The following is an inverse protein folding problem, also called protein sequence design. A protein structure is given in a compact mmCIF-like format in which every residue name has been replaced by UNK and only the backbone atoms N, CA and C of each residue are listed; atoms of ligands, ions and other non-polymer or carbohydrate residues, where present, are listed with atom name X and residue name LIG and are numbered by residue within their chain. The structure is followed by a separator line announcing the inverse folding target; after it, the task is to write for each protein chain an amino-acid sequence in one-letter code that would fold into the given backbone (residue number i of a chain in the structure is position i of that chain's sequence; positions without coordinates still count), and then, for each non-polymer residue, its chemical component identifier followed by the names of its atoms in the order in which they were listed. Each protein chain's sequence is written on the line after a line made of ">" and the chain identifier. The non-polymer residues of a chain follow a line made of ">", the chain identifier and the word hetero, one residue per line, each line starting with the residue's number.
data_IF_439298286230
#
_entry.id   IF_439298286230
#
_cell.length_a   1.000
_cell.length_b   1.000
_cell.length_c   1.000
_cell.angle_alpha   90.00
_cell.angle_beta   90.00
_cell.angle_gamma   90.00
#
_symmetry.space_group_name_H-M   'P 1'
#
loop_
_entity.id
_entity.type
_entity.pdbx_description
1 polymer ?
#
# COMPACT_ATOMS: atom_id res chain seq x y z
N UNK A 1 36.44 -18.50 30.51
CA UNK A 1 36.52 -16.86 29.64
C UNK A 1 36.44 -16.20 29.01
N UNK A 2 35.39 -14.92 29.54
CA UNK A 2 35.09 -14.01 29.37
C UNK A 2 35.95 -13.29 28.52
N UNK A 3 35.96 -13.00 27.00
CA UNK A 3 36.81 -12.31 26.13
C UNK A 3 35.73 -11.02 26.42
N UNK A 4 36.63 -10.01 27.75
CA UNK A 4 36.22 -8.66 27.82
C UNK A 4 36.91 -7.96 26.70
N UNK A 5 36.27 -7.54 25.91
CA UNK A 5 37.24 -6.57 24.74
C UNK A 5 37.53 -5.33 25.28
N UNK A 6 38.79 -4.60 25.15
CA UNK A 6 39.08 -3.42 25.43
C UNK A 6 37.90 -2.56 24.98
N UNK A 7 38.68 -1.20 25.80
CA UNK A 7 36.94 -0.23 25.73
C UNK A 7 37.32 0.40 24.93
N UNK A 8 38.52 0.82 24.03
CA UNK A 8 38.66 0.91 22.41
C UNK A 8 37.95 0.45 21.30
N UNK A 9 37.88 -0.93 21.55
CA UNK A 9 36.81 -1.78 20.64
C UNK A 9 35.42 -1.43 20.06
N UNK A 10 35.06 -1.19 21.76
CA UNK A 10 34.01 -1.37 21.66
C UNK A 10 33.32 0.37 21.22
N UNK A 11 34.35 1.40 21.33
CA UNK A 11 34.21 2.25 20.96
C UNK A 11 34.32 2.57 19.54
N UNK A 12 35.32 1.80 18.48
CA UNK A 12 35.26 1.33 17.38
C UNK A 12 34.11 0.59 16.88
N UNK A 13 33.78 -0.40 17.31
CA UNK A 13 32.59 -1.27 16.97
C UNK A 13 30.86 -0.38 16.70
N UNK A 14 31.03 0.56 17.72
CA UNK A 14 30.06 1.55 18.22
C UNK A 14 29.98 2.29 17.21
N UNK A 15 30.94 2.95 16.28
CA UNK A 15 31.49 3.91 15.40
C UNK A 15 31.25 3.43 14.01
N UNK A 16 31.79 2.24 13.32
CA UNK A 16 31.21 1.34 12.72
C UNK A 16 29.54 1.46 12.70
N UNK A 17 28.70 0.78 13.61
CA UNK A 17 27.34 0.46 13.61
C UNK A 17 26.56 1.59 13.40
N UNK A 18 27.04 2.81 13.83
CA UNK A 18 26.26 3.93 13.81
C UNK A 18 26.86 4.84 12.17
N UNK A 19 28.25 4.02 11.80
CA UNK A 19 28.32 4.61 10.27
C UNK A 19 27.38 3.46 9.11
N UNK A 20 27.19 2.54 9.43
CA UNK A 20 26.41 1.27 9.06
C UNK A 20 25.15 1.38 8.97
N UNK A 21 24.53 2.27 10.31
CA UNK A 21 23.34 2.68 10.51
C UNK A 21 22.97 4.52 9.58
N UNK A 22 23.89 4.84 9.55
CA UNK A 22 23.80 6.41 8.53
C UNK A 22 23.67 5.69 7.33
N UNK A 23 24.45 4.73 6.55
CA UNK A 23 24.64 4.71 5.07
C UNK A 23 23.30 3.50 4.49
N UNK A 24 23.17 2.39 5.73
CA UNK A 24 22.63 1.33 5.07
C UNK A 24 20.76 1.45 5.90
N UNK A 25 20.74 2.77 6.70
CA UNK A 25 19.26 2.49 8.13
C UNK A 25 18.37 3.24 6.84
N UNK A 26 18.34 3.79 6.16
CA UNK A 26 17.65 4.61 5.11
C UNK A 26 17.19 3.18 4.35
N UNK A 27 17.88 2.47 3.65
CA UNK A 27 17.37 1.12 2.71
C UNK A 27 17.02 -0.18 4.20
N UNK A 28 17.32 -0.45 5.00
CA UNK A 28 17.03 -1.19 6.14
C UNK A 28 15.28 -0.94 6.48
N UNK A 29 15.19 0.40 7.14
CA UNK A 29 13.83 0.77 7.02
C UNK A 29 12.67 0.21 5.93
N UNK A 30 13.43 0.89 4.67
CA UNK A 30 12.52 0.64 3.39
C UNK A 30 12.42 -1.05 3.30
N UNK A 31 12.99 -1.68 3.32
CA UNK A 31 13.32 -3.54 3.54
C UNK A 31 12.28 -3.60 4.42
N UNK A 32 12.25 -3.65 6.07
CA UNK A 32 11.38 -3.64 7.41
C UNK A 32 9.97 -3.38 6.72
N UNK A 33 9.67 -2.12 6.05
CA UNK A 33 8.60 -1.51 6.12
C UNK A 33 7.72 -2.20 4.92
N UNK A 34 8.52 -2.94 3.87
CA UNK A 34 7.80 -3.99 2.59
C UNK A 34 7.42 -4.85 3.33
N UNK A 35 8.60 -5.55 4.42
CA UNK A 35 8.41 -6.72 4.50
C UNK A 35 7.33 -7.17 5.57
N UNK A 36 7.49 -5.98 6.43
CA UNK A 36 5.91 -5.63 7.61
C UNK A 36 4.51 -5.61 6.64
N UNK A 37 4.73 -5.13 5.88
CA UNK A 37 3.52 -4.73 4.89
C UNK A 37 2.99 -6.03 4.11
N UNK A 38 3.71 -6.70 3.55
CA UNK A 38 3.66 -8.07 2.96
C UNK A 38 3.20 -9.09 4.03
N UNK A 39 3.76 -9.20 5.72
CA UNK A 39 2.71 -10.47 6.29
C UNK A 39 1.99 -9.29 6.93
N UNK A 40 1.16 -8.14 7.54
CA UNK A 40 -0.21 -7.50 7.34
C UNK A 40 -0.81 -7.52 6.20
N UNK A 41 -0.50 -7.74 5.29
CA UNK A 41 -1.69 -7.88 4.12
C UNK A 41 -1.62 -8.91 3.55
N UNK A 42 -0.98 -9.85 3.79
CA UNK A 42 -0.99 -11.27 3.71
C UNK A 42 -2.06 -12.24 3.29
N UNK A 43 -2.88 -12.04 3.93
CA UNK A 43 -4.57 -12.14 4.30
C UNK A 43 -5.42 -11.91 2.45
N UNK A 44 -4.54 -10.58 2.53
CA UNK A 44 -5.23 -10.05 0.99
C UNK A 44 -5.04 -10.19 -0.63
N UNK A 45 -3.32 -11.09 0.01
CA UNK A 45 -2.62 -10.85 -1.55
C UNK A 45 -1.32 -10.28 -1.52
N UNK A 46 -0.51 -10.35 -2.39
CA UNK A 46 0.71 -9.64 -2.54
C UNK A 46 0.17 -8.14 -2.65
N UNK A 47 1.45 -7.23 -2.31
CA UNK A 47 1.14 -6.07 -2.11
C UNK A 47 1.60 -5.12 -3.83
N UNK A 48 0.99 -6.33 -5.00
CA UNK A 48 1.12 -5.49 -6.57
C UNK A 48 -0.07 -5.87 -6.50
N UNK A 49 -1.07 -6.76 -5.98
CA UNK A 49 -2.05 -7.37 -6.35
C UNK A 49 -3.06 -6.24 -6.83
N UNK A 50 -3.88 -5.78 -8.29
CA UNK A 50 -4.65 -5.04 -8.51
C UNK A 50 -6.35 -5.45 -8.06
N UNK A 51 -6.35 -6.63 -7.79
CA UNK A 51 -7.44 -7.17 -7.34
C UNK A 51 -7.22 -7.92 -5.89
N UNK A 52 -6.94 -7.35 -4.74
CA UNK A 52 -7.02 -8.23 -3.35
C UNK A 52 -8.03 -9.04 -3.03
N UNK A 53 -8.09 -10.24 -2.51
CA UNK A 53 -8.73 -10.83 -1.62
C UNK A 53 -10.22 -9.96 -1.12
N UNK A 54 -11.37 -10.07 -1.07
CA UNK A 54 -12.24 -9.78 -0.23
C UNK A 54 -11.87 -9.56 1.12
N UNK A 55 -12.59 -8.95 2.03
CA UNK A 55 -12.54 -8.91 3.22
C UNK A 55 -13.68 -8.89 4.22
N UNK A 56 -14.07 -9.58 5.64
CA UNK A 56 -15.22 -9.60 6.15
C UNK A 56 -14.77 -8.30 7.03
N UNK A 57 -15.86 -7.79 7.50
CA UNK A 57 -15.93 -7.13 8.42
C UNK A 57 -17.06 -7.03 9.62
N UNK A 58 -17.00 -7.43 11.03
CA UNK A 58 -18.06 -7.23 11.83
C UNK A 58 -19.03 -5.63 11.64
N UNK A 59 -18.26 -4.37 11.45
CA UNK A 59 -18.82 -3.61 11.02
C UNK A 59 -20.11 -3.08 9.95
N UNK A 60 -21.13 -2.39 10.44
CA UNK A 60 -22.34 -2.21 9.93
C UNK A 60 -21.84 -1.66 8.30
N UNK A 61 -22.59 -1.97 6.72
CA UNK A 61 -21.89 -1.43 5.85
C UNK A 61 -21.81 0.13 5.90
N UNK A 62 -22.31 1.43 6.50
CA UNK A 62 -22.56 2.05 6.47
C UNK A 62 -20.63 2.82 7.25
N UNK A 63 -20.76 2.16 8.07
CA UNK A 63 -19.62 2.52 9.32
C UNK A 63 -18.58 2.24 8.53
N UNK A 64 -18.48 0.40 8.25
CA UNK A 64 -17.67 0.09 7.29
C UNK A 64 -17.20 1.23 6.30
N UNK A 65 -17.96 1.50 5.31
CA UNK A 65 -17.30 3.35 4.56
C UNK A 65 -17.02 4.17 4.77
N UNK A 66 -17.34 4.51 6.41
CA UNK A 66 -16.70 5.63 6.75
C UNK A 66 -15.61 4.98 7.37
N UNK A 67 -14.79 3.73 7.49
CA UNK A 67 -13.61 3.23 8.03
C UNK A 67 -12.96 3.40 6.61
N UNK A 68 -13.68 2.91 5.54
CA UNK A 68 -12.68 2.91 4.26
C UNK A 68 -12.45 4.57 3.72
N UNK A 69 -13.58 5.18 3.71
CA UNK A 69 -13.26 6.99 3.38
C UNK A 69 -12.16 6.94 4.39
N UNK A 70 -11.89 6.97 5.90
CA UNK A 70 -10.43 7.58 6.70
C UNK A 70 -9.68 6.96 6.31
N UNK A 71 -9.54 5.36 6.10
CA UNK A 71 -8.07 5.01 5.71
C UNK A 71 -7.64 5.33 4.02
N UNK A 72 -8.61 6.11 3.23
CA UNK A 72 -8.49 6.87 1.89
C UNK A 72 -7.80 7.91 2.47
N UNK A 73 -8.08 8.48 3.22
CA UNK A 73 -7.60 9.98 3.84
C UNK A 73 -7.27 10.03 4.38
N UNK A 74 -6.36 8.89 5.05
CA UNK A 74 -4.81 8.78 5.69
C UNK A 74 -3.94 9.28 4.92
N UNK A 75 -3.19 10.46 5.09
CA UNK A 75 -1.98 10.99 4.61
C UNK A 75 -0.91 10.10 5.10
N UNK A 76 -0.37 8.75 4.27
CA UNK A 76 1.21 8.84 4.57
C UNK A 76 1.93 9.40 3.39
N UNK A 77 2.81 10.16 3.47
CA UNK A 77 3.82 10.76 3.07
C UNK A 77 3.65 10.47 1.36
N UNK A 78 3.01 11.09 0.71
CA UNK A 78 2.74 11.39 -0.98
C UNK A 78 1.97 10.41 -1.24
N UNK A 79 0.88 9.79 -0.60
CA UNK A 79 -0.56 9.37 -0.75
C UNK A 79 -1.71 9.77 -0.62
N UNK A 80 -1.69 10.76 -1.40
CA UNK A 80 -3.27 11.69 -1.20
C UNK A 80 -4.55 11.06 -2.36
N UNK A 81 -5.64 10.40 -1.51
CA UNK A 81 -6.39 10.23 -2.29
C UNK A 81 -7.96 11.16 -2.37
N UNK A 82 -7.76 11.47 -3.52
CA UNK A 82 -9.39 12.29 -3.93
C UNK A 82 -10.33 11.23 -3.96
N UNK A 83 -11.29 11.73 -2.66
CA UNK A 83 -12.02 10.16 -2.10
C UNK A 83 -13.75 10.85 -2.90
N UNK A 84 -14.19 10.02 -3.66
CA UNK A 84 -15.66 9.87 -4.08
C UNK A 84 -16.24 8.91 -3.38
N UNK A 85 -17.81 9.15 -2.92
CA UNK A 85 -18.42 8.40 -1.90
C UNK A 85 -20.05 8.07 -3.08
N UNK A 86 -20.65 6.85 -3.62
CA UNK A 86 -21.87 6.51 -3.95
C UNK A 86 -22.30 5.75 -2.60
N UNK A 87 -23.62 5.84 -2.44
CA UNK A 87 -24.67 5.08 -2.52
C UNK A 87 -25.05 4.49 -3.09
N UNK A 88 -25.03 2.92 -3.23
CA UNK A 88 -25.98 2.54 -4.62
C UNK A 88 -27.35 1.34 -4.05
N UNK A 89 -28.29 1.88 -4.08
CA UNK A 89 -29.59 1.17 -3.52
C UNK A 89 -30.10 0.42 -4.58
N UNK A 90 -29.66 -1.30 -4.70
CA UNK A 90 -30.21 -1.86 -5.39
C UNK A 90 -30.98 -2.69 -4.68
N UNK A 91 -32.87 -3.18 -4.94
CA UNK A 91 -33.28 -3.99 -3.85
C UNK A 91 -32.55 -5.67 -3.82
N UNK A 92 -31.62 -6.00 -4.66
CA UNK A 92 -31.09 -7.00 -4.39
C UNK A 92 -29.39 -7.20 -3.59
N UNK A 93 -28.97 -5.90 -3.86
CA UNK A 93 -27.41 -6.06 -3.36
C UNK A 93 -27.23 -4.37 -2.68
N UNK A 94 -27.48 -3.77 -1.35
CA UNK A 94 -27.21 -2.69 -1.05
C UNK A 94 -25.76 -2.75 -0.71
N UNK A 95 -25.41 -1.65 -1.58
CA UNK A 95 -23.78 -1.62 -1.27
C UNK A 95 -23.74 0.28 -1.09
N UNK A 96 -22.43 0.40 -0.70
CA UNK A 96 -21.25 1.74 -0.86
C UNK A 96 -20.16 1.58 -1.46
N UNK A 97 -20.16 2.60 -2.95
CA UNK A 97 -19.13 2.28 -3.37
C UNK A 97 -18.14 3.70 -2.75
N UNK A 98 -16.64 3.49 -2.82
CA UNK A 98 -15.60 4.71 -1.75
C UNK A 98 -14.95 4.39 -2.92
N UNK A 99 -14.91 5.46 -3.93
CA UNK A 99 -13.25 5.78 -5.01
C UNK A 99 -12.61 6.40 -4.81
N UNK A 100 -11.65 6.20 -4.55
CA UNK A 100 -9.90 6.92 -4.09
C UNK A 100 -9.29 7.50 -5.20
N UNK A 101 -8.56 8.75 -5.89
CA UNK A 101 -7.85 8.36 -7.04
C UNK A 101 -7.08 9.16 -6.33
N UNK A 102 -5.41 8.64 -6.81
CA UNK A 102 -4.13 8.92 -6.61
C UNK A 102 -3.15 8.60 -7.60
N UNK A 103 -1.86 9.09 -7.31
CA UNK A 103 -1.00 9.03 -8.62
C UNK A 103 0.48 8.54 -8.21
N UNK A 104 0.53 7.28 -8.97
CA UNK A 104 1.50 6.55 -8.52
C UNK A 104 3.24 7.26 -8.90
N UNK A 105 3.95 7.37 -8.35
CA UNK A 105 4.95 8.45 -8.33
C UNK A 105 5.71 7.88 -9.68
N UNK A 106 6.68 8.47 -10.40
CA UNK A 106 8.01 8.04 -11.56
C UNK A 106 8.52 6.62 -11.20
N UNK A 107 8.49 5.58 -11.95
CA UNK A 107 9.34 4.50 -11.75
C UNK A 107 10.87 4.40 -10.98
N UNK A 108 11.47 3.98 -9.98
CA UNK A 108 12.12 4.06 -9.57
C UNK A 108 13.27 3.33 -10.36
N UNK A 109 13.25 2.15 -11.02
CA UNK A 109 13.70 1.07 -11.60
C UNK A 109 13.75 1.99 -13.38
N UNK A 110 15.43 1.82 -13.43
CA UNK A 110 15.33 2.54 -14.99
C UNK A 110 15.05 1.29 -16.10
N UNK A 111 14.38 1.72 -17.38
CA UNK A 111 13.51 1.13 -18.12
C UNK A 111 14.62 0.28 -18.93
N UNK A 112 14.20 -1.33 -18.70
CA UNK A 112 15.76 -1.87 -18.94
C UNK A 112 16.17 -1.50 -21.11
N UNK A 113 17.09 -1.45 -21.48
CA UNK A 113 17.71 -0.93 -22.74
C UNK A 113 17.03 -1.07 -24.39
N UNK A 114 15.69 -2.17 -24.01
CA UNK A 114 15.01 -2.79 -24.75
C UNK A 114 14.03 -1.73 -25.64
N UNK A 115 13.87 -0.69 -24.91
CA UNK A 115 12.54 0.68 -24.91
C UNK A 115 13.44 1.12 -26.33
N UNK A 116 12.09 1.61 -26.97
CA UNK A 116 12.77 3.31 -28.11
C UNK A 116 13.16 3.98 -26.72
N UNK A 117 13.94 4.78 -27.09
CA UNK A 117 14.35 6.19 -26.37
C UNK A 117 13.27 7.37 -26.19
N UNK A 118 12.51 7.18 -26.67
CA UNK A 118 11.12 8.03 -26.02
C UNK A 118 10.34 7.25 -25.52
N UNK A 119 9.81 6.54 -25.47
CA UNK A 119 9.15 5.83 -24.19
C UNK A 119 9.96 5.59 -23.00
N UNK A 120 11.35 5.61 -22.93
CA UNK A 120 12.32 5.37 -21.75
C UNK A 120 11.67 7.03 -21.34
N UNK A 121 11.89 7.72 -21.86
CA UNK A 121 11.75 8.98 -21.30
C UNK A 121 10.42 9.61 -20.85
N UNK A 122 9.71 9.05 -21.62
CA UNK A 122 8.04 9.62 -20.80
C UNK A 122 7.57 8.67 -19.70
N UNK A 123 7.98 7.24 -19.67
CA UNK A 123 7.60 6.55 -18.70
C UNK A 123 8.80 6.54 -17.02
N UNK A 124 10.10 7.11 -17.50
CA UNK A 124 10.57 8.00 -16.33
C UNK A 124 10.25 8.72 -15.64
N UNK A 125 9.25 9.43 -15.94
CA UNK A 125 9.27 11.20 -16.11
C UNK A 125 7.58 11.24 -15.54
N UNK A 126 6.54 10.26 -15.79
CA UNK A 126 5.10 10.77 -15.74
C UNK A 126 4.63 9.95 -14.61
N UNK A 127 3.85 10.80 -14.12
CA UNK A 127 3.41 10.46 -12.74
C UNK A 127 2.11 9.62 -13.20
N UNK A 128 1.58 8.42 -12.98
CA UNK A 128 0.29 7.44 -13.56
C UNK A 128 -0.78 7.47 -12.50
N UNK A 129 -1.55 8.10 -12.95
CA UNK A 129 -3.07 8.12 -11.90
C UNK A 129 -3.21 6.67 -12.03
N UNK A 130 -4.03 6.20 -10.83
CA UNK A 130 -4.80 5.36 -10.36
C UNK A 130 -5.27 5.55 -9.42
N UNK A 131 -6.38 4.82 -9.81
CA UNK A 131 -8.36 4.51 -8.77
C UNK A 131 -7.94 3.22 -7.90
N UNK A 132 -8.50 3.60 -7.09
CA UNK A 132 -8.84 2.61 -6.37
C UNK A 132 -10.43 2.85 -5.75
N UNK A 133 -11.00 1.50 -6.61
CA UNK A 133 -12.83 1.46 -5.91
C UNK A 133 -12.82 0.23 -4.91
N UNK A 134 -13.35 0.24 -3.88
CA UNK A 134 -13.87 0.03 -2.59
C UNK A 134 -15.35 -0.06 -2.71
N UNK A 135 -16.13 -1.49 -2.79
CA UNK A 135 -17.01 -1.72 -2.91
C UNK A 135 -17.39 -2.48 -1.56
N UNK A 136 -18.47 -2.61 -0.75
CA UNK A 136 -19.00 -2.27 0.36
C UNK A 136 -20.20 -3.13 0.72
N UNK A 137 -20.27 -4.17 0.65
CA UNK A 137 -22.07 -4.71 0.82
C UNK A 137 -22.28 -5.04 1.98
N UNK A 138 -23.71 -4.65 2.48
CA UNK A 138 -24.47 -5.17 3.55
C UNK A 138 -24.27 -7.18 3.45
N UNK A 139 -24.09 -7.37 4.43
CA UNK A 139 -23.43 -9.02 4.67
C UNK A 139 -24.60 -9.58 5.85
N UNK A 140 -24.83 -10.76 6.16
CA UNK A 140 -25.79 -11.41 7.62
C UNK A 140 -24.71 -10.68 8.67
N UNK A 141 -24.91 -10.12 10.07
CA UNK A 141 -24.12 -9.59 10.83
C UNK A 141 -22.19 -8.95 10.58
N UNK A 142 -22.49 -8.32 9.68
CA UNK A 142 -21.70 -7.52 9.04
C UNK A 142 -21.41 -6.84 7.68
N UNK A 143 -20.07 -6.72 7.14
CA UNK A 143 -20.13 -5.78 5.92
C UNK A 143 -18.94 -6.83 5.16
N UNK A 144 -19.38 -7.15 3.94
CA UNK A 144 -18.37 -7.75 3.47
C UNK A 144 -17.83 -6.27 1.72
N UNK A 145 -16.06 -6.55 2.11
CA UNK A 145 -15.70 -5.34 1.52
C UNK A 145 -14.94 -6.21 0.43
N UNK A 146 -15.42 -5.53 -1.00
CA UNK A 146 -14.31 -5.81 -1.89
C UNK A 146 -13.06 -4.46 -2.76
N UNK A 147 -11.88 -4.42 -3.46
CA UNK A 147 -11.46 -3.44 -3.95
C UNK A 147 -10.52 -4.26 -4.89
N UNK A 148 -10.64 -2.89 -6.19
CA UNK A 148 -9.89 -2.92 -6.68
C UNK A 148 -8.80 -1.88 -7.30
N UNK A 149 -7.69 -1.93 -7.84
CA UNK A 149 -7.34 -1.12 -8.38
C UNK A 149 -6.81 -1.05 -9.71
N UNK A 150 -7.41 0.21 -10.13
CA UNK A 150 -7.41 0.61 -11.98
C UNK A 150 -6.20 1.37 -12.36
N UNK A 151 -5.02 1.36 -12.49
CA UNK A 151 -4.34 2.01 -13.35
C UNK A 151 -4.54 2.52 -14.18
N UNK A 152 -4.55 3.92 -14.85
CA UNK A 152 -4.82 4.65 -16.20
C UNK A 152 -3.95 4.27 -17.54
N UNK A 153 -2.44 3.38 -16.67
CA UNK A 153 -2.13 2.24 -18.08
C UNK A 153 -1.77 1.14 -17.42
N UNK A 154 -2.57 -0.20 -18.19
CA UNK A 154 -1.98 -1.07 -16.94
C UNK A 154 -0.72 -2.15 -17.84
N UNK A 155 -0.41 -1.78 -19.31
CA UNK A 155 0.52 -2.28 -19.83
C UNK A 155 2.05 -1.53 -18.64
N UNK A 156 1.95 -0.63 -18.62
CA UNK A 156 2.98 0.22 -17.59
C UNK A 156 2.89 -0.44 -16.73
N UNK A 157 1.96 -0.44 -15.41
CA UNK A 157 1.67 -1.11 -13.90
C UNK A 157 2.05 -2.11 -14.33
N UNK A 158 2.22 -3.11 -15.25
CA UNK A 158 2.32 -4.69 -15.34
C UNK A 158 4.09 -4.49 -15.51
N UNK A 159 4.67 -3.53 -16.43
CA UNK A 159 6.27 -3.69 -16.63
C UNK A 159 6.56 -3.33 -15.09
N UNK A 160 5.83 -2.42 -14.46
CA UNK A 160 6.65 -1.83 -12.94
C UNK A 160 6.44 -2.84 -11.82
N UNK A 161 5.50 -3.87 -12.18
CA UNK A 161 5.28 -4.98 -11.19
C UNK A 161 6.52 -5.61 -11.81
N UNK A 162 6.87 -6.28 -12.95
CA UNK A 162 7.70 -7.45 -13.36
C UNK A 162 9.23 -7.04 -12.87
N UNK A 163 9.56 -5.48 -12.66
CA UNK A 163 10.50 -4.99 -12.85
C UNK A 163 11.34 -5.01 -10.93
N UNK A 164 9.93 -4.96 -10.25
CA UNK A 164 9.37 -4.98 -8.90
C UNK A 164 9.92 -3.20 -8.89
N UNK A 165 9.23 -2.67 -9.30
CA UNK A 165 8.77 -1.25 -8.27
C UNK A 165 8.32 -0.63 -6.86
N UNK A 166 9.32 -0.21 -6.58
CA UNK A 166 9.15 -0.03 -5.02
C UNK A 166 7.74 0.65 -4.68
N UNK A 167 7.72 1.62 -5.45
CA UNK A 167 6.62 2.63 -5.79
C UNK A 167 5.01 2.15 -6.00
N UNK A 168 5.62 1.08 -6.77
CA UNK A 168 3.84 0.60 -6.74
C UNK A 168 3.81 -0.20 -5.60
N UNK A 169 4.49 -1.37 -4.74
CA UNK A 169 4.51 -2.26 -4.01
C UNK A 169 4.35 -1.32 -2.93
N UNK A 170 4.82 -0.04 -2.47
CA UNK A 170 4.45 0.84 -1.40
C UNK A 170 2.65 1.48 -1.26
N UNK A 171 2.78 1.93 -2.96
CA UNK A 171 1.43 2.40 -3.03
C UNK A 171 0.16 1.64 -2.74
N UNK A 172 -0.22 0.81 -2.93
CA UNK A 172 -0.61 -0.83 -3.09
C UNK A 172 -0.61 -1.12 -0.95
N UNK A 173 0.43 -1.59 -1.17
CA UNK A 173 1.01 -2.21 0.56
C UNK A 173 0.44 -1.17 1.49
N UNK A 174 0.90 0.08 1.79
CA UNK A 174 0.39 1.13 2.48
C UNK A 174 -1.39 1.01 2.44
N UNK A 175 -2.01 1.45 1.31
CA UNK A 175 -3.26 1.30 1.44
C UNK A 175 -4.07 0.19 1.64
N UNK A 176 -3.51 -0.93 1.29
CA UNK A 176 -4.02 -2.52 1.69
C UNK A 176 -4.05 -2.38 3.36
N UNK A 177 -3.14 -2.18 3.80
CA UNK A 177 -2.67 -1.96 5.10
C UNK A 177 -3.82 -1.21 5.92
N UNK A 178 -3.74 0.21 5.42
CA UNK A 178 -4.65 1.41 6.01
C UNK A 178 -5.96 0.56 5.78
N UNK A 179 -6.51 0.07 4.86
CA UNK A 179 -7.87 -0.31 4.83
C UNK A 179 -7.97 -1.60 5.94
N UNK A 180 -7.30 -2.30 5.96
CA UNK A 180 -7.07 -3.60 6.92
C UNK A 180 -7.44 -3.03 7.92
N UNK A 181 -6.52 -2.37 8.72
CA UNK A 181 -6.72 -1.54 9.61
C UNK A 181 -7.62 -0.99 10.36
N UNK A 182 -8.46 0.17 9.50
CA UNK A 182 -9.97 0.31 10.39
C UNK A 182 -10.85 -0.46 9.81
N UNK A 183 -10.78 -1.33 9.53
CA UNK A 183 -11.96 -2.54 9.22
C UNK A 183 -11.84 -3.19 10.23
N UNK A 184 -10.48 -3.69 10.81
CA UNK A 184 -10.09 -4.34 12.04
C UNK A 184 -10.37 -3.60 13.40
N UNK A 185 -9.59 -2.47 13.45
CA UNK A 185 -9.47 -1.94 14.51
C UNK A 185 -10.79 -1.46 15.51
N UNK A 186 -11.49 -1.39 15.31
CA UNK A 186 -12.74 -1.09 16.06
C UNK A 186 -13.39 -2.55 16.70
N UNK A 187 -12.36 -3.33 17.41
CA UNK A 187 -12.95 -4.44 18.13
C UNK A 187 -13.11 -3.94 19.70
N UNK A 188 -12.65 -2.58 19.85
CA UNK A 188 -13.14 -2.10 20.96
C UNK A 188 -14.52 -1.62 21.60
N UNK A 189 -15.43 -2.17 22.27
CA UNK A 189 -16.76 -1.40 22.73
C UNK A 189 -16.68 -0.31 23.49
N UNK A 190 -17.59 0.51 23.47
CA UNK A 190 -17.51 1.67 23.92
C UNK A 190 -17.57 1.66 25.95
#
# INVERSE_FOLDING_TARGET
>A
MEFALPPQDYLIAAGCLVLFLLIFGGRLKNMMEMTVLKELTGMVGDPTNVHPTQVFSKQNYHEAAKSVQRALAHNYKATNWSIKVVTIEDPIERSIRVTGNSWLAPATNTTPNTLQAQDRQQAAVSNMPIVVQVDIFDYQGGSRIIWKYSPSNPSEYQRRVQLGDRNVSLLLGRTNYSLIKELHARRTPP
#
